data_IF_253490857748
#
_entry.id   IF_253490857748
#
_cell.length_a   1.000
_cell.length_b   1.000
_cell.length_c   1.000
_cell.angle_alpha   90.00
_cell.angle_beta   90.00
_cell.angle_gamma   90.00
#
_symmetry.space_group_name_H-M   'P 1'
#
loop_
_entity.id
_entity.type
_entity.pdbx_description
1 polymer ?
#
# COMPACT_ATOMS: atom_id res chain seq x y z
N UNK A 1 -22.97 -43.07 53.97
CA UNK A 1 -23.52 -42.70 52.08
C UNK A 1 -23.36 -41.28 52.23
N UNK A 2 -24.82 -40.32 53.12
CA UNK A 2 -25.30 -39.00 52.88
C UNK A 2 -23.93 -38.06 52.61
N UNK A 3 -22.80 -38.05 53.54
CA UNK A 3 -21.97 -37.55 53.67
C UNK A 3 -21.05 -37.40 52.79
N UNK A 4 -20.91 -38.41 52.01
CA UNK A 4 -19.88 -38.36 51.14
C UNK A 4 -20.68 -38.14 49.50
N UNK A 5 -21.54 -38.04 49.15
CA UNK A 5 -22.81 -37.79 48.67
C UNK A 5 -22.11 -36.56 48.61
N UNK A 6 -22.91 -35.37 49.52
CA UNK A 6 -22.38 -34.04 50.08
C UNK A 6 -21.49 -33.71 49.23
N UNK A 7 -20.13 -34.31 49.79
CA UNK A 7 -19.13 -33.94 49.68
C UNK A 7 -18.35 -34.07 48.16
N UNK A 8 -18.86 -35.00 47.50
CA UNK A 8 -18.82 -35.31 46.07
C UNK A 8 -19.67 -33.94 45.77
N UNK A 9 -20.94 -33.90 45.54
CA UNK A 9 -21.68 -32.55 44.78
C UNK A 9 -20.96 -31.78 44.88
N UNK A 10 -20.54 -31.21 45.72
CA UNK A 10 -19.60 -30.13 47.00
C UNK A 10 -18.42 -29.76 45.43
N UNK A 11 -17.52 -30.93 45.61
CA UNK A 11 -16.47 -30.85 44.70
C UNK A 11 -16.69 -30.90 43.05
N UNK A 12 -17.90 -31.54 43.14
CA UNK A 12 -18.24 -31.30 41.34
C UNK A 12 -18.49 -29.77 40.87
N UNK A 13 -19.45 -29.12 42.09
CA UNK A 13 -20.04 -27.84 42.01
C UNK A 13 -18.80 -26.81 41.53
N UNK A 14 -17.65 -27.14 42.34
CA UNK A 14 -16.16 -26.34 42.76
C UNK A 14 -15.45 -26.44 41.01
N UNK A 15 -15.76 -27.69 40.77
CA UNK A 15 -14.61 -27.77 39.52
C UNK A 15 -15.28 -27.55 38.28
N UNK A 16 -17.39 -27.60 38.28
CA UNK A 16 -17.94 -26.61 37.29
C UNK A 16 -17.27 -24.97 37.19
N UNK A 17 -17.60 -24.70 38.82
CA UNK A 17 -17.04 -23.07 38.78
C UNK A 17 -15.65 -23.02 38.16
N UNK A 18 -14.60 -23.85 38.57
CA UNK A 18 -13.31 -23.34 38.17
C UNK A 18 -12.83 -23.46 36.30
N UNK A 19 -14.21 -24.62 35.70
CA UNK A 19 -13.96 -24.35 34.56
C UNK A 19 -14.49 -23.37 33.89
N UNK A 20 -16.05 -23.07 34.33
CA UNK A 20 -16.71 -21.80 33.85
C UNK A 20 -15.60 -20.20 33.89
N UNK A 21 -14.86 -20.42 34.78
CA UNK A 21 -13.99 -19.07 35.06
C UNK A 21 -12.86 -19.38 33.84
N UNK A 22 -12.72 -20.20 33.88
CA UNK A 22 -11.74 -20.71 32.88
C UNK A 22 -12.02 -20.29 31.12
N UNK A 23 -12.96 -20.76 30.53
CA UNK A 23 -13.71 -20.81 29.78
C UNK A 23 -14.28 -19.56 29.23
N UNK A 24 -14.31 -18.34 30.36
CA UNK A 24 -14.80 -17.14 30.33
C UNK A 24 -13.75 -16.29 29.79
N UNK A 25 -12.42 -16.45 30.22
CA UNK A 25 -11.28 -16.10 30.24
C UNK A 25 -10.77 -16.17 29.11
N UNK A 26 -10.95 -17.40 28.70
CA UNK A 26 -10.38 -17.56 27.15
C UNK A 26 -11.26 -16.89 26.08
N UNK A 27 -12.66 -17.02 26.14
CA UNK A 27 -13.88 -16.05 25.49
C UNK A 27 -13.14 -14.66 24.65
N UNK A 28 -12.86 -14.06 26.16
CA UNK A 28 -12.43 -12.54 26.41
C UNK A 28 -11.06 -12.77 25.10
N UNK A 29 -9.84 -13.41 26.09
CA UNK A 29 -8.89 -13.54 25.08
C UNK A 29 -8.98 -14.03 23.60
N UNK A 30 -9.78 -14.98 23.33
CA UNK A 30 -9.92 -14.89 21.79
C UNK A 30 -10.67 -13.61 21.03
N UNK A 31 -11.68 -12.82 21.72
CA UNK A 31 -12.09 -12.08 21.25
C UNK A 31 -10.96 -10.63 20.93
N UNK A 32 -10.23 -10.63 21.84
CA UNK A 32 -9.24 -9.85 21.93
C UNK A 32 -8.16 -9.97 20.90
N UNK A 33 -8.12 -11.17 20.33
CA UNK A 33 -6.76 -11.93 19.86
C UNK A 33 -7.64 -11.76 18.49
N UNK A 34 -8.83 -11.62 18.31
CA UNK A 34 -9.42 -11.33 16.89
C UNK A 34 -9.27 -10.06 16.36
N UNK A 35 -9.72 -9.11 17.20
CA UNK A 35 -9.58 -7.85 16.67
C UNK A 35 -8.12 -6.93 17.02
N UNK A 36 -7.33 -7.81 17.53
CA UNK A 36 -5.79 -7.38 17.13
C UNK A 36 -5.21 -7.77 16.00
N UNK A 37 -5.87 -9.02 15.71
CA UNK A 37 -5.24 -9.52 14.11
C UNK A 37 -6.19 -8.90 13.02
N UNK A 38 -7.28 -8.12 13.05
CA UNK A 38 -7.89 -7.61 12.51
C UNK A 38 -7.42 -6.28 11.97
N UNK A 39 -6.96 -5.66 13.36
CA UNK A 39 -6.04 -4.50 13.61
C UNK A 39 -4.98 -4.62 12.72
N UNK A 40 -4.44 -5.78 12.53
CA UNK A 40 -3.00 -5.85 11.94
C UNK A 40 -2.81 -6.07 10.64
N UNK A 41 -4.28 -6.86 10.04
CA UNK A 41 -4.47 -6.71 8.61
C UNK A 41 -4.95 -5.80 7.68
N UNK A 42 -5.32 -4.50 8.77
CA UNK A 42 -5.79 -3.12 8.20
C UNK A 42 -4.47 -2.83 8.38
N UNK A 43 -3.68 -2.65 9.32
CA UNK A 43 -2.12 -1.88 9.38
C UNK A 43 -1.70 -2.22 8.06
N UNK A 44 -1.45 -3.91 7.46
CA UNK A 44 -0.70 -3.91 6.06
C UNK A 44 -1.57 -3.63 5.07
N UNK A 45 -2.64 -3.21 5.14
CA UNK A 45 -3.54 -3.12 3.70
C UNK A 45 -3.07 -1.23 3.81
N UNK A 46 -3.18 -0.96 4.79
CA UNK A 46 -2.81 0.67 5.06
C UNK A 46 -1.13 1.16 4.22
N UNK A 47 -0.48 0.43 5.12
CA UNK A 47 0.94 -0.14 4.05
C UNK A 47 1.08 -0.38 3.20
N UNK A 48 0.56 -1.09 2.55
CA UNK A 48 -0.01 -1.33 0.79
C UNK A 48 -0.23 -0.34 0.09
N UNK A 49 -1.82 0.23 1.00
CA UNK A 49 -1.93 1.59 0.22
C UNK A 49 -1.35 2.99 -0.24
N UNK A 50 -0.80 3.21 1.14
CA UNK A 50 0.90 4.27 0.85
C UNK A 50 1.92 3.35 0.23
N UNK A 51 2.21 2.00 -0.13
CA UNK A 51 3.51 1.78 -1.00
C UNK A 51 3.17 1.77 -2.37
N UNK A 52 1.71 1.83 -2.44
CA UNK A 52 0.65 2.05 -3.89
C UNK A 52 0.91 3.70 -4.61
N UNK A 53 1.17 4.59 -3.23
CA UNK A 53 1.00 6.07 -3.49
C UNK A 53 -0.14 6.43 -3.82
N UNK A 54 -1.51 5.75 -3.00
CA UNK A 54 -3.25 5.89 -2.84
C UNK A 54 -3.30 6.90 -1.74
N UNK A 55 -2.12 6.92 -0.79
CA UNK A 55 -2.41 8.09 0.32
C UNK A 55 -1.15 8.50 -0.04
N UNK A 56 -1.24 9.72 -0.16
CA UNK A 56 -0.02 10.81 -0.24
C UNK A 56 0.13 11.19 0.99
N UNK A 57 1.62 11.81 1.43
CA UNK A 57 1.96 12.11 2.59
C UNK A 57 1.84 13.97 2.30
N UNK A 58 1.39 14.14 2.56
CA UNK A 58 0.92 15.46 2.84
C UNK A 58 2.49 16.88 3.28
N UNK A 59 3.07 16.59 4.34
CA UNK A 59 3.98 16.76 5.01
C UNK A 59 5.10 16.16 5.54
N UNK A 60 6.34 16.29 6.30
CA UNK A 60 6.88 15.56 7.48
C UNK A 60 6.37 16.47 8.32
N UNK A 61 6.00 15.24 9.96
CA UNK A 61 5.71 16.00 11.01
C UNK A 61 4.22 16.36 10.87
N UNK A 62 3.30 15.59 10.51
CA UNK A 62 2.19 15.72 10.22
C UNK A 62 1.47 14.46 10.53
N UNK A 63 0.31 14.56 10.98
CA UNK A 63 -0.36 13.67 11.69
C UNK A 63 -1.51 13.56 10.86
N UNK A 64 -1.69 12.22 9.90
CA UNK A 64 -2.95 12.19 9.43
C UNK A 64 -3.55 10.95 9.67
N UNK A 65 -5.02 11.90 9.91
CA UNK A 65 -6.55 10.80 10.35
C UNK A 65 -7.32 10.30 9.63
N UNK A 66 -8.00 8.94 9.74
CA UNK A 66 -8.55 8.58 8.78
C UNK A 66 -9.48 7.36 9.46
N UNK A 67 -10.82 7.16 8.86
CA UNK A 67 -11.79 5.49 9.14
C UNK A 67 -11.28 4.71 7.90
N UNK A 68 -11.99 3.81 8.29
CA UNK A 68 -11.64 2.80 7.19
C UNK A 68 -13.05 2.39 6.68
N UNK A 69 -13.68 3.37 6.22
CA UNK A 69 -15.14 3.20 5.79
C UNK A 69 -16.03 2.43 6.17
N UNK A 70 -17.17 2.04 5.77
CA UNK A 70 -18.49 1.38 5.90
C UNK A 70 -18.10 -0.04 6.02
N UNK A 71 -17.19 -0.67 5.79
CA UNK A 71 -16.60 -2.12 5.80
C UNK A 71 -16.48 -2.12 7.02
N UNK A 72 -15.30 -1.01 7.87
CA UNK A 72 -15.06 -1.54 9.41
C UNK A 72 -15.02 -0.56 10.07
N UNK A 73 -16.60 0.24 10.39
CA UNK A 73 -17.11 1.60 10.66
C UNK A 73 -16.82 1.89 12.82
N UNK A 74 -15.81 1.09 13.09
CA UNK A 74 -15.36 0.89 14.22
C UNK A 74 -13.94 0.78 14.09
N UNK A 75 -13.07 1.16 13.17
CA UNK A 75 -11.52 1.22 13.08
C UNK A 75 -11.40 2.71 12.25
N UNK A 76 -10.31 3.54 12.88
CA UNK A 76 -9.70 3.89 11.68
C UNK A 76 -8.13 4.00 11.79
N UNK A 77 -7.06 5.03 11.37
CA UNK A 77 -6.20 4.94 11.20
C UNK A 77 -5.40 6.13 11.63
N UNK A 78 -4.28 6.21 12.37
CA UNK A 78 -3.64 7.51 12.41
C UNK A 78 -1.67 7.22 11.99
N UNK A 79 -1.68 8.15 11.47
CA UNK A 79 -0.25 7.85 10.40
C UNK A 79 0.63 9.40 11.17
N UNK A 80 1.70 9.05 11.32
CA UNK A 80 2.87 10.41 11.32
C UNK A 80 4.09 9.91 11.37
N UNK A 81 4.25 10.80 10.65
CA UNK A 81 5.81 10.63 9.42
C UNK A 81 6.84 11.34 10.37
N UNK A 82 8.14 11.33 10.72
CA UNK A 82 8.91 11.55 11.49
C UNK A 82 10.34 11.88 10.92
N UNK A 83 11.16 12.55 11.07
CA UNK A 83 11.96 12.75 10.20
C UNK A 83 13.50 11.90 10.80
N UNK A 84 14.16 10.91 10.31
CA UNK A 84 15.09 10.78 10.88
C UNK A 84 16.54 11.04 10.98
N UNK A 85 17.50 10.52 11.43
CA UNK A 85 18.92 10.96 11.30
C UNK A 85 19.47 10.38 10.44
N UNK A 86 19.15 10.09 9.28
CA UNK A 86 19.60 9.42 8.19
C UNK A 86 18.94 10.41 6.86
N UNK A 87 19.93 11.18 6.08
CA UNK A 87 19.26 12.28 5.60
C UNK A 87 18.23 11.67 4.19
N UNK A 88 16.80 12.03 3.84
CA UNK A 88 15.79 11.65 2.54
C UNK A 88 15.68 9.81 3.63
N UNK A 89 15.66 9.95 4.63
CA UNK A 89 15.10 8.28 5.49
C UNK A 89 13.54 9.12 6.51
N UNK A 90 12.57 8.37 6.25
CA UNK A 90 11.30 9.14 7.41
C UNK A 90 10.52 7.93 7.84
N UNK A 91 10.62 7.82 9.31
CA UNK A 91 9.85 6.71 9.94
C UNK A 91 8.34 6.92 10.26
N UNK A 92 7.98 6.16 9.55
CA UNK A 92 6.19 5.90 9.73
C UNK A 92 5.82 5.38 10.78
N UNK A 93 5.36 6.05 11.75
CA UNK A 93 4.21 5.55 13.12
C UNK A 93 2.66 5.37 12.13
N UNK A 94 2.16 3.90 11.72
CA UNK A 94 0.92 3.82 11.77
C UNK A 94 0.04 2.95 12.98
N UNK A 95 -0.62 4.08 13.28
CA UNK A 95 -1.62 3.21 14.78
C UNK A 95 -2.93 2.98 14.01
N UNK A 96 -3.45 1.92 14.43
CA UNK A 96 -4.73 1.37 14.55
C UNK A 96 -5.62 1.55 15.43
N UNK A 97 -6.43 2.65 15.46
CA UNK A 97 -7.57 2.86 16.10
C UNK A 97 -8.80 2.07 15.97
N UNK A 98 -9.70 2.08 17.77
CA UNK A 98 -10.48 1.60 17.60
C UNK A 98 -11.88 2.23 18.45
N UNK A 99 -12.86 2.35 18.10
CA UNK A 99 -13.80 2.52 18.91
C UNK A 99 -14.44 1.73 19.65
N UNK A 100 -14.61 1.20 21.06
CA UNK A 100 -15.16 0.78 21.87
C UNK A 100 -16.55 1.22 21.54
N UNK A 101 -17.96 1.01 21.17
CA UNK A 101 -19.21 1.79 20.56
C UNK A 101 -20.11 1.31 21.68
N UNK A 102 -19.81 2.27 22.81
CA UNK A 102 -20.85 1.23 23.99
C UNK A 102 -22.63 1.99 23.68
N UNK A 103 -23.12 3.01 22.76
CA UNK A 103 -24.27 3.13 22.62
C UNK A 103 -25.07 2.77 21.61
N UNK A 104 -26.63 2.84 21.82
CA UNK A 104 -27.59 2.54 20.79
C UNK A 104 -27.47 2.69 19.24
N UNK A 105 -26.27 3.23 18.62
CA UNK A 105 -26.62 3.17 17.71
C UNK A 105 -25.67 2.72 16.54
N UNK A 106 -25.89 1.51 17.07
CA UNK A 106 -25.64 0.40 16.41
C UNK A 106 -25.73 -0.23 14.43
N UNK A 107 -24.32 0.02 14.63
CA UNK A 107 -24.41 -0.79 12.86
C UNK A 107 -24.79 0.57 11.45
N UNK A 108 -24.87 1.61 12.13
CA UNK A 108 -24.58 2.67 10.91
C UNK A 108 -23.06 3.52 10.40
N UNK A 109 -22.67 3.49 9.56
CA UNK A 109 -21.55 4.15 9.71
C UNK A 109 -22.27 5.20 8.76
N UNK A 110 -21.42 6.04 9.74
CA UNK A 110 -21.41 7.78 9.41
C UNK A 110 -20.14 8.47 8.98
N UNK A 111 -20.19 8.43 7.62
CA UNK A 111 -18.96 9.46 7.16
C UNK A 111 -18.59 10.48 8.28
N UNK A 112 -17.37 10.59 8.70
CA UNK A 112 -16.85 11.29 9.57
C UNK A 112 -17.46 10.86 11.02
N UNK A 113 -18.04 9.99 11.18
CA UNK A 113 -18.50 9.29 12.06
C UNK A 113 -17.60 8.66 13.29
N UNK A 114 -16.09 8.96 13.16
CA UNK A 114 -15.56 8.22 13.77
C UNK A 114 -14.52 9.21 14.36
N UNK A 115 -14.27 9.14 15.92
CA UNK A 115 -13.73 9.74 17.17
C UNK A 115 -12.13 9.82 17.77
N UNK A 116 -11.22 9.96 16.52
CA UNK A 116 -10.02 9.30 16.91
C UNK A 116 -9.62 9.83 18.75
N UNK A 117 -10.46 11.14 18.54
CA UNK A 117 -9.61 11.19 19.89
C UNK A 117 -10.63 10.38 21.60
N UNK A 118 -11.62 9.71 21.00
CA UNK A 118 -11.94 8.98 21.73
C UNK A 118 -11.41 7.19 21.76
N UNK A 119 -11.00 7.01 20.47
CA UNK A 119 -10.35 5.73 20.23
C UNK A 119 -9.17 5.05 20.85
N UNK A 120 -9.32 3.91 21.09
CA UNK A 120 -7.79 3.48 21.86
C UNK A 120 -7.29 2.34 20.69
N UNK A 121 -5.74 2.88 20.72
CA UNK A 121 -5.02 2.43 20.08
C UNK A 121 -4.71 0.69 20.12
N UNK A 122 -4.96 -0.12 19.46
CA UNK A 122 -4.98 -0.92 18.95
C UNK A 122 -3.84 -2.15 18.64
N UNK A 123 -2.99 -1.60 17.75
CA UNK A 123 -2.13 -1.94 16.80
C UNK A 123 -1.32 -0.08 16.07
N UNK A 124 -0.22 -1.06 16.60
CA UNK A 124 1.27 0.42 16.17
C UNK A 124 2.25 -0.88 15.38
N UNK A 125 2.51 -0.35 14.02
CA UNK A 125 3.78 -0.51 13.05
C UNK A 125 4.37 0.65 12.76
N UNK A 126 5.43 0.21 12.78
CA UNK A 126 6.64 1.33 12.49
C UNK A 126 7.31 0.79 11.13
N UNK A 127 7.91 1.61 10.12
CA UNK A 127 7.67 1.05 8.99
C UNK A 127 9.27 2.45 8.34
N UNK A 128 10.60 1.95 8.48
CA UNK A 128 11.25 2.96 7.47
C UNK A 128 11.13 3.37 6.05
N UNK A 129 10.66 4.59 5.95
CA UNK A 129 10.74 4.90 4.05
C UNK A 129 11.77 5.76 3.89
N UNK A 130 11.94 5.86 2.59
CA UNK A 130 13.06 6.54 1.80
C UNK A 130 12.04 7.54 0.51
N UNK A 131 12.30 8.99 1.19
CA UNK A 131 11.85 9.80 0.39
C UNK A 131 12.33 9.35 -1.44
N UNK A 132 11.01 9.11 -1.79
CA UNK A 132 11.35 8.75 -3.15
C UNK A 132 11.99 10.43 -3.96
N UNK A 133 13.01 10.01 -4.40
CA UNK A 133 13.93 10.53 -5.07
C UNK A 133 13.83 10.42 -6.18
N UNK A 134 13.82 11.92 -7.08
CA UNK A 134 13.65 11.84 -9.10
C UNK A 134 14.85 10.86 -9.17
N UNK A 135 14.57 9.98 -9.94
CA UNK A 135 15.60 9.19 -10.42
C UNK A 135 16.74 10.25 -11.93
N UNK A 136 17.93 10.24 -11.74
CA UNK A 136 18.93 10.48 -12.78
C UNK A 136 19.17 9.70 -13.82
N UNK A 137 18.04 9.49 -15.01
CA UNK A 137 18.26 8.40 -15.54
C UNK A 137 19.50 8.04 -16.44
N UNK A 138 20.65 9.55 -16.39
CA UNK A 138 21.88 8.97 -17.03
C UNK A 138 22.80 8.46 -15.62
N UNK A 139 22.89 8.80 -14.64
CA UNK A 139 23.92 8.11 -13.84
C UNK A 139 23.30 6.47 -13.49
N UNK A 140 21.93 6.48 -13.28
CA UNK A 140 21.57 5.22 -12.68
C UNK A 140 21.48 4.19 -13.62
N UNK A 141 21.01 4.18 -15.36
CA UNK A 141 21.26 3.10 -16.61
C UNK A 141 22.52 3.63 -17.31
N UNK A 142 23.52 4.17 -16.64
CA UNK A 142 24.54 4.85 -17.46
C UNK A 142 24.65 4.71 -19.07
N UNK A 143 24.11 5.91 -19.21
CA UNK A 143 23.66 6.42 -20.47
C UNK A 143 24.93 7.22 -21.05
N UNK A 144 25.46 7.32 -22.06
CA UNK A 144 26.31 7.66 -22.35
C UNK A 144 25.39 9.52 -23.13
N UNK A 145 26.44 10.32 -23.49
CA UNK A 145 26.39 12.07 -23.38
C UNK A 145 25.05 12.19 -24.25
N UNK A 146 25.33 10.97 -25.76
CA UNK A 146 24.32 11.29 -26.65
C UNK A 146 23.16 10.74 -26.49
N UNK A 147 22.82 9.60 -25.90
CA UNK A 147 21.88 9.07 -25.43
C UNK A 147 21.25 9.79 -24.27
N UNK A 148 21.56 10.43 -23.57
CA UNK A 148 21.21 11.29 -22.92
C UNK A 148 20.51 12.60 -23.15
N UNK A 149 21.00 13.20 -24.07
CA UNK A 149 20.57 14.18 -25.12
C UNK A 149 19.57 14.05 -25.75
N UNK A 150 19.65 12.89 -26.51
CA UNK A 150 18.23 12.68 -27.43
C UNK A 150 17.29 12.10 -26.46
N UNK A 151 17.26 11.44 -25.53
CA UNK A 151 16.12 11.16 -23.97
C UNK A 151 15.77 12.47 -23.78
N UNK A 152 16.71 13.25 -23.05
CA UNK A 152 16.32 14.87 -22.79
C UNK A 152 15.34 15.98 -23.93
N UNK A 153 15.72 15.87 -25.44
CA UNK A 153 14.91 16.28 -26.01
C UNK A 153 13.67 15.36 -26.42
N UNK A 154 13.88 14.42 -26.62
CA UNK A 154 12.75 13.54 -26.91
C UNK A 154 11.35 13.58 -25.42
N UNK A 155 11.89 13.45 -24.27
CA UNK A 155 10.79 13.55 -23.27
C UNK A 155 10.43 14.82 -22.84
N UNK A 156 11.42 15.78 -23.41
CA UNK A 156 10.84 17.74 -23.29
C UNK A 156 9.96 17.88 -24.44
N UNK A 157 10.09 17.25 -25.48
CA UNK A 157 9.08 17.32 -26.97
C UNK A 157 7.51 17.04 -25.69
N UNK A 158 7.80 16.06 -25.52
CA UNK A 158 6.38 15.09 -24.58
C UNK A 158 5.44 16.62 -24.08
N UNK A 159 6.47 17.27 -23.17
CA UNK A 159 5.97 18.58 -22.47
C UNK A 159 5.10 17.86 -20.78
N UNK A 160 5.62 17.00 -20.47
CA UNK A 160 4.19 15.97 -19.79
C UNK A 160 5.56 16.63 -18.13
N UNK A 161 5.25 17.46 -17.24
CA UNK A 161 5.78 17.51 -15.81
C UNK A 161 5.96 16.71 -15.10
N UNK A 162 7.00 16.84 -14.79
CA UNK A 162 8.30 15.73 -14.13
C UNK A 162 8.75 14.53 -14.82
N UNK A 163 8.56 14.36 -16.33
CA UNK A 163 9.04 13.52 -16.56
C UNK A 163 9.95 14.33 -17.97
N UNK A 164 10.09 15.61 -17.88
CA UNK A 164 10.67 16.84 -18.74
C UNK A 164 12.38 16.77 -18.68
N UNK A 165 12.77 16.02 -17.57
CA UNK A 165 13.88 16.03 -17.46
C UNK A 165 14.43 14.75 -17.08
N UNK A 166 15.67 14.40 -17.84
CA UNK A 166 16.18 12.90 -17.41
C UNK A 166 16.93 12.81 -15.97
N UNK A 167 17.26 14.00 -15.54
CA UNK A 167 18.13 13.95 -14.27
C UNK A 167 16.99 14.03 -12.95
N UNK A 168 16.02 14.33 -13.32
CA UNK A 168 15.19 14.20 -12.23
C UNK A 168 13.28 13.65 -12.68
N UNK A 169 13.83 12.47 -12.66
CA UNK A 169 12.76 11.38 -13.84
C UNK A 169 11.98 11.18 -12.78
N UNK A 170 10.81 11.88 -12.40
CA UNK A 170 9.53 11.66 -11.45
C UNK A 170 8.57 9.98 -11.67
N UNK A 171 9.16 9.09 -11.42
CA UNK A 171 8.57 7.63 -11.39
C UNK A 171 6.55 8.17 -11.11
N UNK A 172 6.71 8.75 -10.21
CA UNK A 172 5.19 8.81 -9.71
C UNK A 172 3.95 9.79 -10.89
N UNK A 173 5.18 10.37 -11.63
CA UNK A 173 4.46 11.33 -12.51
C UNK A 173 3.71 10.17 -13.69
N UNK A 174 3.95 9.03 -13.54
CA UNK A 174 3.89 8.63 -14.23
C UNK A 174 1.83 7.26 -14.47
N UNK A 175 1.65 7.54 -12.89
CA UNK A 175 0.57 7.16 -12.58
C UNK A 175 -0.95 8.71 -12.89
N UNK A 176 -0.38 9.87 -12.76
CA UNK A 176 -1.17 10.81 -13.01
C UNK A 176 -1.46 11.55 -14.52
N UNK A 177 -0.43 10.54 -15.91
CA UNK A 177 -0.75 11.03 -17.37
C UNK A 177 -1.65 10.03 -18.10
N UNK A 178 -2.66 10.36 -18.92
CA UNK A 178 -3.07 9.44 -19.33
C UNK A 178 -2.89 8.50 -20.11
N UNK A 179 -3.62 7.22 -20.80
CA UNK A 179 -3.16 6.40 -21.56
C UNK A 179 -2.09 6.63 -22.93
N UNK A 180 -2.65 8.00 -23.31
CA UNK A 180 -2.27 8.22 -24.49
C UNK A 180 -0.49 8.81 -24.47
N UNK A 181 -0.18 9.39 -23.32
CA UNK A 181 0.94 10.07 -22.71
C UNK A 181 1.48 8.57 -22.43
N UNK A 182 0.58 7.87 -21.46
CA UNK A 182 1.85 6.65 -21.14
C UNK A 182 2.37 5.60 -22.21
N UNK A 183 1.94 6.01 -23.27
CA UNK A 183 2.34 5.17 -24.49
C UNK A 183 3.00 6.11 -25.10
N UNK A 184 3.34 6.61 -25.35
CA UNK A 184 4.13 7.93 -26.13
C UNK A 184 5.55 7.86 -25.23
N UNK A 185 5.62 8.19 -23.75
CA UNK A 185 6.71 7.84 -22.50
C UNK A 185 7.50 6.32 -22.95
N UNK A 186 6.30 5.37 -22.87
CA UNK A 186 7.22 3.98 -22.73
C UNK A 186 7.84 3.35 -23.42
N UNK A 187 8.18 3.41 -25.04
CA UNK A 187 9.41 3.03 -25.77
C UNK A 187 10.60 4.37 -25.64
N UNK A 188 10.44 5.30 -24.93
CA UNK A 188 11.77 6.34 -24.42
C UNK A 188 12.22 5.79 -23.17
N UNK A 189 11.53 5.27 -22.12
CA UNK A 189 12.30 4.38 -21.21
C UNK A 189 13.22 3.14 -21.48
N UNK A 190 14.28 3.55 -20.82
CA UNK A 190 15.03 2.34 -21.20
C UNK A 190 14.60 1.17 -20.46
N UNK A 191 15.49 0.60 -21.42
CA UNK A 191 15.07 -1.27 -21.64
C UNK A 191 15.17 -2.54 -19.97
N UNK A 192 16.32 -1.18 -19.32
CA UNK A 192 16.98 -1.88 -18.04
C UNK A 192 15.57 -1.61 -16.89
N UNK A 193 14.71 -0.51 -16.70
CA UNK A 193 13.42 -0.41 -16.34
C UNK A 193 12.41 -0.75 -16.72
N UNK A 194 11.98 -1.13 -17.98
CA UNK A 194 10.86 -1.82 -18.18
C UNK A 194 11.04 -3.21 -19.07
N UNK A 195 12.16 -3.73 -18.51
CA UNK A 195 12.63 -5.05 -19.33
C UNK A 195 12.36 -5.29 -21.06
N UNK A 196 12.36 -5.92 -21.40
CA UNK A 196 11.54 -6.35 -23.24
C UNK A 196 10.74 -6.05 -23.19
N UNK A 197 10.27 -5.29 -23.96
CA UNK A 197 9.20 -4.61 -24.39
C UNK A 197 8.41 -5.83 -24.68
N UNK A 198 8.72 -6.92 -25.56
CA UNK A 198 8.14 -7.90 -25.93
C UNK A 198 7.68 -8.86 -24.74
N UNK A 199 8.44 -8.87 -23.96
CA UNK A 199 8.32 -10.11 -22.93
C UNK A 199 7.33 -9.22 -21.61
N UNK A 200 7.22 -7.74 -22.34
CA UNK A 200 6.11 -7.14 -21.69
C UNK A 200 4.57 -7.32 -22.43
N UNK A 201 4.59 -7.26 -23.50
CA UNK A 201 3.36 -7.08 -24.26
C UNK A 201 2.53 -8.60 -24.40
N UNK A 202 3.58 -9.68 -23.37
CA UNK A 202 2.81 -10.95 -23.76
C UNK A 202 2.13 -10.71 -22.44
N UNK A 203 1.89 -10.37 -21.55
CA UNK A 203 1.57 -10.12 -19.82
C UNK A 203 -0.17 -8.98 -20.33
N UNK A 204 -0.12 -8.06 -21.37
CA UNK A 204 -0.72 -7.00 -21.79
C UNK A 204 -2.27 -7.60 -22.04
N UNK A 205 -3.02 -6.97 -21.55
CA UNK A 205 -4.32 -7.24 -22.09
C UNK A 205 -4.56 -7.15 -23.87
N UNK A 206 -5.13 -8.09 -24.66
CA UNK A 206 -5.47 -7.36 -25.85
C UNK A 206 -6.07 -6.34 -26.50
N UNK A 207 -6.70 -6.21 -26.16
CA UNK A 207 -6.93 -4.54 -26.02
C UNK A 207 -6.15 -3.18 -25.86
N UNK A 208 -4.55 -3.46 -25.25
CA UNK A 208 -3.54 -2.60 -24.81
C UNK A 208 -2.67 -3.53 -25.95
N UNK A 209 -2.56 -4.22 -25.74
CA UNK A 209 -1.50 -5.20 -27.30
C UNK A 209 -1.83 -4.42 -28.48
N UNK A 210 -3.12 -4.30 -29.13
CA UNK A 210 -3.31 -4.08 -30.10
C UNK A 210 -3.47 -2.87 -30.35
N UNK A 211 -3.76 -1.71 -29.09
CA UNK A 211 -3.52 -0.17 -29.40
C UNK A 211 -1.87 0.10 -29.59
N UNK A 212 -0.94 -0.37 -28.82
CA UNK A 212 0.80 -0.38 -29.14
C UNK A 212 1.41 -1.13 -30.43
N UNK A 213 0.22 -1.90 -31.03
CA UNK A 213 0.70 -2.70 -32.12
C UNK A 213 -0.14 -1.67 -33.33
N UNK A 214 -1.24 -0.73 -32.96
CA UNK A 214 -1.51 0.49 -34.22
C UNK A 214 -1.16 1.73 -33.67
N UNK A 215 -0.34 1.96 -32.61
CA UNK A 215 0.38 3.42 -32.42
C UNK A 215 1.85 2.38 -33.01
N UNK A 216 2.64 1.95 -33.63
CA UNK A 216 3.64 1.21 -33.87
C UNK A 216 4.76 1.42 -33.12
N UNK A 217 4.53 1.31 -31.73
CA UNK A 217 5.17 0.89 -30.18
C UNK A 217 5.98 -0.37 -30.72
N UNK A 218 5.23 -1.24 -31.10
CA UNK A 218 5.62 -2.58 -31.15
C UNK A 218 7.06 -2.75 -32.23
N UNK A 219 6.46 -2.31 -33.39
CA UNK A 219 7.06 -2.36 -34.43
C UNK A 219 8.60 -1.63 -34.92
N UNK A 220 8.95 -0.55 -34.12
CA UNK A 220 9.55 0.04 -33.74
C UNK A 220 11.21 -0.65 -32.90
N UNK A 221 11.07 -2.00 -32.65
CA UNK A 221 11.84 -2.33 -32.00
C UNK A 221 13.00 -3.14 -32.76
N UNK A 222 13.90 -3.03 -32.42
CA UNK A 222 15.08 -3.40 -33.16
C UNK A 222 15.44 -5.34 -32.82
N UNK A 223 14.33 -6.20 -33.44
CA UNK A 223 14.22 -7.26 -33.45
C UNK A 223 13.08 -8.04 -33.91
N UNK A 224 12.64 -7.20 -34.64
CA UNK A 224 10.80 -7.96 -34.80
C UNK A 224 10.90 -8.59 -36.44
N UNK A 225 11.74 -8.16 -37.20
CA UNK A 225 11.74 -8.33 -38.51
C UNK A 225 12.38 -9.47 -39.15
N UNK A 226 13.38 -10.20 -38.48
CA UNK A 226 14.55 -11.15 -39.26
C UNK A 226 13.77 -12.32 -38.83
N UNK A 227 12.54 -12.87 -38.61
CA UNK A 227 12.35 -14.14 -38.28
C UNK A 227 11.27 -14.88 -39.10
N UNK A 228 10.67 -15.06 -40.20
CA UNK A 228 10.50 -15.46 -41.21
C UNK A 228 10.49 -15.85 -42.43
N UNK A 229 11.51 -16.68 -42.96
CA UNK A 229 11.86 -16.43 -44.22
C UNK A 229 13.48 -17.54 -44.33
N UNK A 230 12.65 -18.82 -44.41
CA UNK A 230 13.22 -20.28 -44.36
C UNK A 230 12.54 -21.51 -44.44
#
# INVERSE_FOLDING_TARGET
MLLETVIATGLLILGLAVIGAQVQDADTSIRKMQLRLRAMMLAERSLAELDLGLVELDSVDEVQEEEYGPRYPEFGWRLTTEETSIEGMYLLMLEVLHIRQDSDDYGRYREGGFDHDKAEVLFTIYALRVNPEPLDLGEEFGMDEEEYAQLSEDLGELGIPGLDDPSAFDWTALADIDMEQFLKVLPLLPESLIGDLDSLAAFLPPDLRRLLEEEGVLEGLPGATEGTGD
#
